data_IF_138779530364
#
_entry.id   IF_138779530364
#
_cell.length_a   1.000
_cell.length_b   1.000
_cell.length_c   1.000
_cell.angle_alpha   90.00
_cell.angle_beta   90.00
_cell.angle_gamma   90.00
#
_symmetry.space_group_name_H-M   'P 1'
#
loop_
_entity.id
_entity.type
_entity.pdbx_description
1 polymer ?
#
# COMPACT_ATOMS: atom_id res chain seq x y z
N UNK A 1 3.11 -7.24 5.06
CA UNK A 1 2.54 -6.10 3.64
C UNK A 1 2.86 -7.04 2.47
N UNK A 2 2.41 -6.95 1.14
CA UNK A 2 1.90 -7.91 0.28
C UNK A 2 2.24 -6.91 -1.45
N UNK A 3 3.43 -7.58 -1.93
CA UNK A 3 3.53 -6.77 -3.22
C UNK A 3 2.04 -6.75 -4.43
N UNK A 4 1.69 -5.78 -4.69
CA UNK A 4 0.33 -5.74 -5.77
C UNK A 4 0.53 -6.14 -7.09
N UNK A 5 1.32 -6.79 -7.20
CA UNK A 5 1.56 -6.95 -8.99
C UNK A 5 2.56 -8.85 -8.83
N UNK A 6 3.69 -8.80 -7.75
CA UNK A 6 3.77 -10.02 -7.69
C UNK A 6 3.47 -10.55 -6.36
N UNK A 7 2.96 -10.19 -5.57
CA UNK A 7 2.37 -11.08 -3.93
C UNK A 7 3.74 -11.30 -3.33
N UNK A 8 4.97 -11.13 -3.33
CA UNK A 8 5.85 -11.15 -2.62
C UNK A 8 5.34 -10.53 -1.18
N UNK A 9 5.86 -11.27 -0.13
CA UNK A 9 5.06 -11.02 1.32
C UNK A 9 6.18 -10.04 1.95
N UNK A 10 6.33 -9.59 2.91
CA UNK A 10 7.21 -8.73 3.62
C UNK A 10 6.99 -8.65 5.54
N UNK A 11 7.21 -8.85 6.43
CA UNK A 11 6.66 -8.75 7.76
C UNK A 11 6.47 -7.12 8.08
N UNK A 12 7.31 -6.63 7.84
CA UNK A 12 7.32 -5.28 8.15
C UNK A 12 7.32 -4.16 6.98
N UNK A 13 6.84 -3.60 8.00
CA UNK A 13 6.86 -1.43 6.39
C UNK A 13 8.10 -1.32 6.58
N UNK A 14 8.86 -1.16 7.78
CA UNK A 14 10.34 -0.59 8.09
C UNK A 14 11.40 -1.35 6.80
N UNK A 15 11.51 -2.77 6.96
CA UNK A 15 12.01 -3.59 5.86
C UNK A 15 11.75 -3.42 4.88
N UNK A 16 10.09 -2.93 4.14
CA UNK A 16 9.97 -2.41 2.68
C UNK A 16 10.89 -1.17 2.31
N UNK A 17 10.27 -0.22 3.47
CA UNK A 17 11.17 1.20 2.82
C UNK A 17 12.69 1.11 2.66
N UNK A 18 12.91 -0.14 3.16
CA UNK A 18 14.82 -0.04 3.01
C UNK A 18 15.04 -1.19 1.71
N UNK A 19 14.32 -1.81 1.79
CA UNK A 19 14.51 -2.35 0.11
C UNK A 19 13.54 -1.81 -1.10
N UNK A 20 13.02 -0.69 -1.02
CA UNK A 20 12.90 0.32 -1.77
C UNK A 20 11.49 -0.10 -2.21
N UNK A 21 10.73 -0.99 -1.39
CA UNK A 21 9.46 -0.66 -1.46
C UNK A 21 8.87 0.75 -2.08
N UNK A 22 7.35 0.64 -3.04
CA UNK A 22 6.92 1.84 -2.64
C UNK A 22 5.18 2.09 -2.77
N UNK A 23 4.62 2.70 -2.06
CA UNK A 23 3.30 2.55 -1.36
C UNK A 23 2.27 3.02 -2.61
N UNK A 24 2.49 3.72 -3.51
CA UNK A 24 1.63 3.95 -5.06
C UNK A 24 2.49 4.18 -6.02
N UNK A 25 1.33 3.95 -7.65
CA UNK A 25 2.13 4.28 -8.49
C UNK A 25 1.60 4.51 -9.33
N UNK A 26 1.90 4.96 -10.58
CA UNK A 26 0.81 5.64 -11.27
C UNK A 26 1.05 5.16 -13.05
N UNK A 27 -0.44 4.56 -13.47
CA UNK A 27 -1.11 3.44 -14.52
C UNK A 27 -1.69 5.03 -15.20
N UNK A 28 -0.95 5.66 -16.04
CA UNK A 28 -1.15 7.08 -16.77
C UNK A 28 -1.11 7.56 -15.77
N UNK A 29 -2.50 8.45 -16.01
CA UNK A 29 -2.85 9.44 -15.16
C UNK A 29 -3.99 9.14 -13.53
N UNK A 30 -3.64 7.89 -13.09
CA UNK A 30 -4.93 7.22 -12.53
C UNK A 30 -3.19 6.27 -11.33
N UNK A 31 -3.67 6.82 -10.22
CA UNK A 31 -3.07 6.69 -8.62
C UNK A 31 -3.57 4.74 -8.89
N UNK A 32 -2.41 3.66 -8.84
CA UNK A 32 -3.03 2.16 -7.98
C UNK A 32 -2.16 1.97 -6.93
N UNK A 33 -3.51 1.82 -5.69
CA UNK A 33 -2.73 1.86 -4.64
C UNK A 33 -2.34 0.48 -4.64
N UNK A 34 -1.61 0.27 -3.36
CA UNK A 34 -0.64 -0.99 -2.76
C UNK A 34 0.78 -0.76 -3.04
N UNK A 35 1.73 -1.53 -2.30
CA UNK A 35 3.18 -1.47 -2.28
C UNK A 35 3.32 -2.47 -3.37
N UNK A 36 4.05 -1.89 -4.00
CA UNK A 36 5.07 -2.02 -5.13
C UNK A 36 6.66 -2.47 -4.79
N UNK A 37 7.24 -3.77 -4.88
CA UNK A 37 8.54 -4.52 -4.65
C UNK A 37 8.96 -3.47 -5.75
N UNK A 38 10.28 -3.42 -4.90
CA UNK A 38 11.53 -2.62 -5.73
C UNK A 38 11.49 -3.61 -7.05
N UNK A 39 11.75 -4.66 -7.44
CA UNK A 39 12.00 -5.64 -8.74
C UNK A 39 10.73 -5.37 -9.52
N UNK A 40 9.50 -5.36 -9.11
CA UNK A 40 8.34 -4.95 -10.05
C UNK A 40 8.65 -3.54 -10.26
N UNK A 41 9.29 -2.34 -9.53
CA UNK A 41 9.02 -1.23 -9.97
C UNK A 41 10.50 -0.94 -11.44
N UNK A 42 11.58 -1.79 -10.84
CA UNK A 42 12.34 -1.39 -11.82
C UNK A 42 12.02 -2.11 -13.57
N UNK A 43 11.34 -3.60 -13.24
CA UNK A 43 10.76 -3.99 -14.20
C UNK A 43 9.64 -3.43 -15.15
N UNK A 44 8.90 -3.04 -14.66
CA UNK A 44 7.30 -2.49 -15.18
C UNK A 44 7.29 -0.88 -15.38
N UNK A 45 7.91 0.05 -14.13
CA UNK A 45 7.60 1.46 -14.10
C UNK A 45 8.97 2.39 -14.74
N UNK A 46 8.51 3.10 -14.79
CA UNK A 46 9.88 4.31 -15.45
C UNK A 46 9.44 5.45 -14.27
N UNK A 47 10.82 6.37 -13.81
CA UNK A 47 10.66 7.84 -12.89
C UNK A 47 10.22 9.23 -14.40
N UNK A 48 9.20 9.45 -13.89
CA UNK A 48 8.86 10.91 -14.71
C UNK A 48 9.38 12.38 -14.22
N UNK A 49 8.88 12.94 -14.68
CA UNK A 49 9.88 14.43 -13.92
C UNK A 49 9.30 14.99 -13.19
N UNK A 50 8.36 14.54 -12.04
CA UNK A 50 8.22 14.92 -11.10
C UNK A 50 8.79 14.01 -10.11
N UNK A 51 9.42 12.78 -10.13
CA UNK A 51 10.55 11.74 -9.59
C UNK A 51 9.09 10.76 -9.04
N UNK A 52 7.84 10.47 -9.34
CA UNK A 52 6.69 9.68 -9.52
C UNK A 52 7.41 9.08 -10.46
N UNK A 53 7.14 7.14 -10.32
CA UNK A 53 7.19 6.22 -10.74
C UNK A 53 5.35 5.80 -11.60
N UNK A 54 5.78 5.60 -13.02
CA UNK A 54 5.00 5.66 -13.91
C UNK A 54 5.25 4.41 -14.85
N UNK A 55 3.60 3.67 -14.62
CA UNK A 55 3.60 2.59 -15.67
C UNK A 55 4.16 2.74 -17.41
N UNK A 56 5.03 2.08 -17.39
CA UNK A 56 5.92 2.20 -19.04
C UNK A 56 4.76 1.85 -19.87
N UNK A 57 4.56 2.53 -21.15
CA UNK A 57 3.39 2.57 -22.00
C UNK A 57 3.42 1.15 -22.65
N UNK A 58 4.41 0.28 -22.58
CA UNK A 58 4.25 -1.28 -23.52
C UNK A 58 3.51 -2.01 -22.74
N UNK A 59 3.59 -1.67 -21.22
CA UNK A 59 2.65 -2.26 -19.90
C UNK A 59 1.03 -2.14 -19.86
N UNK A 60 1.03 -0.91 -20.25
CA UNK A 60 -0.28 -0.57 -19.81
C UNK A 60 -1.48 -1.63 -20.51
N UNK A 61 -2.40 -1.61 -19.32
CA UNK A 61 -3.80 -2.71 -19.23
C UNK A 61 -2.94 -4.00 -19.44
N UNK A 62 -2.04 -4.81 -19.42
CA UNK A 62 -1.27 -5.80 -19.50
C UNK A 62 -1.00 -6.42 -17.73
N UNK A 63 -0.77 -5.54 -16.71
CA UNK A 63 -0.30 -5.50 -15.33
C UNK A 63 -1.79 -5.70 -14.81
N UNK A 64 -1.54 -6.98 -14.20
CA UNK A 64 -2.85 -7.38 -13.63
C UNK A 64 -2.55 -7.17 -11.65
N UNK A 65 -3.24 -6.21 -11.11
CA UNK A 65 -3.02 -5.89 -9.65
C UNK A 65 -3.80 -6.97 -8.82
N UNK A 66 -3.03 -7.73 -8.00
CA UNK A 66 -3.64 -8.82 -6.98
C UNK A 66 -3.99 -7.97 -6.48
N UNK A 67 -5.93 -7.89 -6.37
CA UNK A 67 -6.76 -7.28 -5.32
C UNK A 67 -6.47 -8.11 -4.03
N UNK A 68 -4.82 -7.26 -3.16
CA UNK A 68 -4.73 -7.72 -2.21
C UNK A 68 -5.83 -7.31 -1.20
N UNK A 69 -6.68 -7.31 -0.78
CA UNK A 69 -7.40 -6.95 -0.02
C UNK A 69 -6.80 -5.91 1.28
N UNK A 70 -6.90 -4.98 1.15
CA UNK A 70 -7.03 -4.39 2.90
C UNK A 70 -8.74 -4.49 2.93
N UNK A 71 -8.80 -5.59 3.31
CA UNK A 71 -10.38 -6.03 4.42
C UNK A 71 -10.42 -4.35 4.99
N UNK A 72 -11.39 -4.27 4.97
CA UNK A 72 -11.82 -3.14 5.73
C UNK A 72 -11.91 -3.63 6.88
N UNK A 73 -10.84 -3.40 8.02
CA UNK A 73 -11.09 -3.68 9.07
C UNK A 73 -12.24 -3.65 9.53
N UNK A 74 -12.94 -4.75 9.68
CA UNK A 74 -14.38 -4.64 10.21
C UNK A 74 -14.90 -4.11 11.04
N UNK A 75 -15.30 -2.26 11.24
CA UNK A 75 -14.99 -1.31 11.99
C UNK A 75 -15.83 -1.66 13.28
N UNK A 76 -16.30 -2.85 13.90
CA UNK A 76 -16.98 -3.45 14.35
C UNK A 76 -17.01 -4.02 15.24
N UNK A 77 -15.90 -3.92 16.22
CA UNK A 77 -15.00 -4.29 17.46
C UNK A 77 -14.71 -3.73 18.59
N UNK A 78 -14.81 -2.05 18.45
CA UNK A 78 -14.28 -1.16 20.00
C UNK A 78 -15.56 -1.17 20.68
N UNK A 79 -16.59 -2.20 21.28
CA UNK A 79 -17.38 -1.59 22.04
C UNK A 79 -16.28 -1.05 23.17
N UNK A 80 -16.45 0.74 23.28
CA UNK A 80 -16.15 1.75 24.60
C UNK A 80 -17.05 1.72 25.21
N UNK A 81 -17.10 0.60 26.16
CA UNK A 81 -18.03 0.47 27.14
C UNK A 81 -17.04 1.08 28.32
N UNK A 82 -17.50 2.34 29.11
CA UNK A 82 -17.42 2.69 29.86
C UNK A 82 -16.21 3.18 30.90
N UNK A 83 -16.12 4.52 30.05
CA UNK A 83 -15.04 5.33 30.87
C UNK A 83 -15.86 5.89 32.18
N UNK A 84 -15.91 5.22 33.41
CA UNK A 84 -16.94 5.99 34.23
C UNK A 84 -15.44 7.44 35.03
N UNK A 85 -15.68 8.08 34.65
CA UNK A 85 -14.84 9.19 35.69
C UNK A 85 -15.46 9.15 36.98
N UNK A 86 -15.49 8.54 37.84
CA UNK A 86 -15.40 8.90 39.16
C UNK A 86 -14.81 10.02 39.63
N UNK A 87 -15.76 11.23 39.88
CA UNK A 87 -15.23 12.45 40.39
C UNK A 87 -15.28 12.10 41.64
N UNK A 88 -14.06 12.03 42.30
CA UNK A 88 -13.57 12.34 43.90
C UNK A 88 -14.14 13.66 44.47
N UNK A 89 -14.95 13.60 44.79
CA UNK A 89 -15.84 14.97 45.92
C UNK A 89 -14.76 15.25 46.65
N UNK A 90 -14.16 16.21 47.83
CA UNK A 90 -13.33 16.77 48.66
C UNK A 90 -14.25 17.17 49.43
#
# INVERSE_FOLDING_TARGET
MRCAICGLEMDSTEEAIVEGWVPYILEGESEQEGPVCSSCLDALFDMNEYGEFVLMDEFRGKVSYLDGGFDEMDSDDLDMDGLVLEYCEN
#
